data_IF_284020742007
#
_entry.id   IF_284020742007
#
_cell.length_a   1.000
_cell.length_b   1.000
_cell.length_c   1.000
_cell.angle_alpha   90.00
_cell.angle_beta   90.00
_cell.angle_gamma   90.00
#
_symmetry.space_group_name_H-M   'P 1'
#
loop_
_entity.id
_entity.type
_entity.pdbx_description
1 polymer ?
#
# COMPACT_ATOMS: atom_id res chain seq x y z
N UNK A 1 -8.35 8.68 -10.13
CA UNK A 1 -7.65 8.99 -8.80
C UNK A 1 -6.37 8.55 -8.88
N UNK A 2 -4.70 9.14 -8.72
CA UNK A 2 -4.41 8.54 -8.95
C UNK A 2 -3.25 9.09 -6.96
N UNK A 3 -2.90 7.60 -6.62
CA UNK A 3 -2.39 7.65 -5.67
C UNK A 3 -1.11 6.79 -5.50
N UNK A 4 -0.01 7.34 -5.02
CA UNK A 4 1.14 6.24 -4.81
C UNK A 4 2.00 6.42 -3.59
N UNK A 5 1.46 5.57 -2.57
CA UNK A 5 2.00 5.53 -1.17
C UNK A 5 3.09 4.28 -1.51
N UNK A 6 4.31 4.54 -1.00
CA UNK A 6 5.40 3.75 -0.56
C UNK A 6 5.97 4.09 0.74
N UNK A 7 6.29 2.51 0.98
CA UNK A 7 6.24 1.84 2.74
C UNK A 7 7.52 1.55 2.29
N UNK A 8 8.71 1.95 3.15
CA UNK A 8 10.38 1.24 3.26
C UNK A 8 10.34 1.63 4.89
N UNK A 9 10.39 0.28 5.33
CA UNK A 9 10.49 0.60 7.11
C UNK A 9 11.37 1.26 7.10
N UNK A 10 11.19 2.07 8.56
CA UNK A 10 12.17 3.05 9.02
C UNK A 10 12.42 4.45 8.43
N UNK A 11 11.90 4.62 6.83
CA UNK A 11 11.48 5.75 6.42
C UNK A 11 10.39 6.42 6.24
N UNK A 12 10.52 7.35 6.25
CA UNK A 12 9.56 8.82 5.92
C UNK A 12 9.40 8.79 4.32
N UNK A 13 8.08 8.86 3.74
CA UNK A 13 7.99 8.83 2.40
C UNK A 13 6.85 9.49 2.19
N UNK A 14 7.22 11.26 1.73
CA UNK A 14 6.11 11.73 0.85
C UNK A 14 5.40 11.71 0.03
N UNK A 15 4.00 11.94 -0.10
CA UNK A 15 3.00 12.03 -1.58
C UNK A 15 2.61 12.85 -1.59
N UNK A 16 1.64 13.57 -2.84
CA UNK A 16 0.76 15.03 -3.33
C UNK A 16 -0.13 13.64 -3.60
N UNK A 17 -1.61 14.29 -3.41
CA UNK A 17 -2.60 13.57 -3.99
C UNK A 17 -3.33 14.73 -4.35
N UNK A 18 -3.60 14.63 -5.59
CA UNK A 18 -4.24 15.73 -6.23
C UNK A 18 -5.69 15.47 -6.65
N UNK A 19 -6.38 16.48 -5.81
CA UNK A 19 -8.08 16.81 -5.56
C UNK A 19 -8.48 17.52 -6.66
N UNK A 20 -9.50 17.69 -7.17
CA UNK A 20 -10.21 18.57 -8.03
C UNK A 20 -10.16 19.98 -7.35
N UNK A 21 -10.29 20.05 -5.85
CA UNK A 21 -10.10 21.06 -4.89
C UNK A 21 -8.58 21.52 -4.59
N UNK A 22 -7.62 20.77 -5.21
CA UNK A 22 -6.19 21.73 -4.46
C UNK A 22 -5.44 20.17 -4.43
N UNK A 23 -4.16 20.68 -3.94
CA UNK A 23 -3.52 19.52 -3.75
C UNK A 23 -3.24 18.99 -2.06
N UNK A 24 -3.54 17.66 -2.00
CA UNK A 24 -3.64 17.46 -0.57
C UNK A 24 -1.89 16.45 -0.20
N UNK A 25 -0.93 17.66 0.83
CA UNK A 25 0.41 16.74 0.82
C UNK A 25 -0.03 15.82 2.04
N UNK A 26 0.67 14.63 1.68
CA UNK A 26 0.66 13.21 2.84
C UNK A 26 2.04 12.94 3.05
N UNK A 27 2.35 12.49 4.01
CA UNK A 27 3.67 11.78 4.30
C UNK A 27 2.96 10.68 5.13
N UNK A 28 3.73 9.15 4.64
CA UNK A 28 4.31 8.20 5.55
C UNK A 28 5.02 7.78 6.16
N UNK A 29 5.24 7.22 7.80
CA UNK A 29 6.49 6.52 8.46
C UNK A 29 6.11 5.19 8.53
N UNK A 30 6.90 4.54 7.82
CA UNK A 30 6.60 2.91 7.90
C UNK A 30 7.71 2.62 9.38
N UNK A 31 6.95 1.95 10.16
CA UNK A 31 7.45 1.49 11.55
C UNK A 31 7.82 -0.41 11.53
N UNK A 32 6.70 -0.72 10.85
CA UNK A 32 6.40 -2.37 10.55
C UNK A 32 6.04 -2.69 9.74
N UNK A 33 6.83 -3.31 8.97
CA UNK A 33 6.66 -4.03 7.34
C UNK A 33 7.16 -5.73 7.45
N UNK A 34 6.16 -6.33 7.20
CA UNK A 34 6.65 -7.84 7.26
C UNK A 34 5.81 -8.42 6.06
N UNK A 35 6.62 -9.59 5.57
CA UNK A 35 5.91 -9.64 3.72
C UNK A 35 6.44 -10.87 4.18
N UNK A 36 5.44 -12.47 4.22
CA UNK A 36 5.43 -13.35 4.24
C UNK A 36 5.25 -14.50 2.70
N UNK A 37 5.77 -14.38 1.72
CA UNK A 37 4.88 -15.50 1.06
C UNK A 37 5.42 -17.05 0.93
N UNK A 38 4.41 -17.94 0.85
CA UNK A 38 4.91 -18.96 0.84
C UNK A 38 3.82 -19.73 0.20
N UNK A 39 3.77 -20.86 -1.14
CA UNK A 39 3.03 -22.11 -1.61
C UNK A 39 1.49 -21.33 -2.15
N UNK A 40 1.64 -20.11 -2.84
CA UNK A 40 0.16 -19.37 -2.80
C UNK A 40 -0.56 -18.90 -1.96
N UNK A 41 -0.13 -18.77 -0.87
CA UNK A 41 -0.60 -18.07 0.12
C UNK A 41 0.66 -16.85 1.04
N UNK A 42 -0.23 -15.42 0.71
CA UNK A 42 1.36 -14.29 1.17
C UNK A 42 0.35 -13.68 2.64
N UNK A 43 0.98 -13.13 3.25
CA UNK A 43 0.58 -12.16 4.70
C UNK A 43 1.74 -11.14 4.25
N UNK A 44 1.06 -9.74 4.28
CA UNK A 44 1.79 -8.70 4.85
C UNK A 44 1.35 -7.57 5.83
N UNK A 45 2.01 -7.84 6.38
CA UNK A 45 1.57 -6.76 8.05
C UNK A 45 2.71 -5.24 7.61
N UNK A 46 1.90 -4.70 7.82
CA UNK A 46 2.47 -2.82 7.60
C UNK A 46 1.65 -1.97 9.04
N UNK A 47 2.90 -1.22 9.87
CA UNK A 47 2.40 -0.86 10.60
C UNK A 47 3.14 0.73 10.33
N UNK A 48 2.44 1.83 10.22
CA UNK A 48 2.71 3.00 9.80
C UNK A 48 1.94 4.40 10.09
N UNK A 49 2.40 5.59 10.29
CA UNK A 49 1.70 6.61 11.02
C UNK A 49 1.58 7.57 9.39
N UNK A 50 0.60 8.11 9.56
CA UNK A 50 -0.01 9.02 8.23
C UNK A 50 0.22 10.63 8.70
N UNK A 51 0.45 11.47 7.59
CA UNK A 51 0.37 12.54 8.43
C UNK A 51 -0.44 13.23 6.95
N UNK A 52 -0.99 14.22 7.08
CA UNK A 52 -2.03 14.84 6.61
C UNK A 52 -2.13 16.68 6.86
N UNK A 53 -1.81 17.32 5.48
CA UNK A 53 -1.44 18.74 5.50
C UNK A 53 -0.49 18.88 6.71
N UNK A 54 0.84 18.09 6.74
CA UNK A 54 1.80 18.02 7.27
C UNK A 54 1.30 17.59 9.57
N UNK A 55 0.22 17.66 9.67
CA UNK A 55 0.03 17.28 10.63
C UNK A 55 -0.16 15.32 10.65
N UNK A 56 0.89 14.83 11.94
CA UNK A 56 0.46 13.26 12.16
C UNK A 56 -0.45 13.24 12.76
N UNK A 57 -1.36 12.32 12.34
CA UNK A 57 -2.55 12.08 13.02
C UNK A 57 -3.09 10.83 13.89
N UNK A 58 -2.22 9.85 12.69
CA UNK A 58 -2.80 8.41 13.20
C UNK A 58 -1.98 7.35 12.86
N UNK A 59 -1.36 6.56 13.84
CA UNK A 59 -0.94 4.90 14.02
C UNK A 59 -2.06 4.22 12.94
N UNK A 60 -1.20 3.23 12.10
CA UNK A 60 -2.27 2.88 11.05
C UNK A 60 -1.65 0.99 11.24
N UNK A 61 -2.35 0.44 11.31
CA UNK A 61 -1.89 -1.44 11.20
C UNK A 61 -2.70 -1.69 9.64
N UNK A 62 -2.16 -2.10 8.71
CA UNK A 62 -2.82 -2.87 7.53
C UNK A 62 -2.48 -4.35 7.45
N UNK A 63 -3.18 -5.05 7.50
CA UNK A 63 -2.48 -6.65 7.35
C UNK A 63 -3.28 -7.06 5.81
N UNK A 64 -2.45 -7.67 5.12
CA UNK A 64 -2.90 -8.18 3.75
C UNK A 64 -2.41 -9.57 3.72
N UNK A 65 -3.90 -10.14 3.68
CA UNK A 65 -3.47 -11.66 3.13
C UNK A 65 -4.13 -12.29 1.88
N UNK A 66 -2.70 -12.86 0.89
CA UNK A 66 -3.17 -13.17 -0.13
C UNK A 66 -3.31 -14.90 -0.78
N UNK A 67 -4.30 -15.46 -1.10
CA UNK A 67 -4.37 -17.02 -1.35
C UNK A 67 -4.18 -17.29 -2.93
N UNK A 68 -4.05 -17.98 -3.31
CA UNK A 68 -4.35 -18.31 -5.00
C UNK A 68 -5.51 -18.89 -4.84
N UNK A 69 -6.37 -18.68 -6.00
CA UNK A 69 -7.60 -18.97 -5.79
C UNK A 69 -7.52 -20.34 -6.56
N UNK A 70 -7.79 -21.57 -6.12
CA UNK A 70 -7.64 -22.98 -6.46
C UNK A 70 -9.01 -23.34 -6.95
N UNK A 71 -10.32 -22.77 -7.39
CA UNK A 71 -11.51 -22.95 -7.68
C UNK A 71 -11.83 -22.29 -9.20
N UNK A 72 -10.97 -21.58 -9.62
CA UNK A 72 -11.42 -20.39 -11.23
C UNK A 72 -10.24 -20.62 -11.60
N UNK A 73 -9.85 -21.75 -12.57
CA UNK A 73 -9.21 -21.74 -14.04
C UNK A 73 -9.41 -20.75 -14.60
N UNK A 74 -9.18 -19.26 -14.38
CA UNK A 74 -9.29 -18.12 -15.28
C UNK A 74 -8.27 -18.18 -16.24
N UNK A 75 -8.49 -18.84 -17.65
CA UNK A 75 -6.93 -18.02 -18.26
C UNK A 75 -6.63 -17.15 -18.07
N UNK A 76 -5.39 -16.67 -17.78
CA UNK A 76 -4.96 -15.39 -18.08
C UNK A 76 -4.48 -14.87 -19.51
N UNK A 77 -5.11 -14.17 -19.50
CA UNK A 77 -5.20 -13.50 -20.84
C UNK A 77 -4.28 -11.78 -20.60
N UNK A 78 -2.80 -12.04 -20.65
CA UNK A 78 -2.18 -10.76 -20.26
C UNK A 78 -2.30 -9.88 -21.29
N UNK A 79 -3.35 -8.50 -20.81
CA UNK A 79 -3.29 -7.51 -21.71
C UNK A 79 -2.12 -6.66 -21.40
N UNK A 80 -0.74 -7.23 -22.44
CA UNK A 80 -0.14 -5.82 -22.10
C UNK A 80 -0.45 -4.92 -23.21
N UNK A 81 -0.88 -3.89 -22.55
CA UNK A 81 -1.11 -2.59 -23.54
C UNK A 81 -0.19 -1.92 -24.27
N UNK A 82 -0.43 -1.42 -25.37
CA UNK A 82 1.06 -0.67 -25.98
C UNK A 82 1.45 0.77 -25.50
#
# INVERSE_FOLDING_TARGET
>A
VNMRHQYVRGEERESVYETPYGDLHMAVNTHELTVDFHEGVGHVHLGYDISVEGEWQFYNQLDIDVREDTEHGNEGNPEIGD
#
